data_IF_002737048021
#
_entry.id   IF_002737048021
#
_cell.length_a   1.000
_cell.length_b   1.000
_cell.length_c   1.000
_cell.angle_alpha   90.00
_cell.angle_beta   90.00
_cell.angle_gamma   90.00
#
_symmetry.space_group_name_H-M   'P 1'
#
loop_
_entity.id
_entity.type
_entity.pdbx_description
1 polymer ?
#
# COMPACT_ATOMS: atom_id res chain seq x y z
N UNK A 1 5.89 28.13 -60.47
CA UNK A 1 5.67 27.53 -59.70
C UNK A 1 6.52 27.79 -58.22
N UNK A 2 5.69 28.43 -57.24
CA UNK A 2 6.64 28.55 -56.05
C UNK A 2 6.12 27.74 -54.69
N UNK A 3 7.10 26.84 -54.27
CA UNK A 3 6.91 26.19 -53.08
C UNK A 3 7.10 26.67 -51.86
N UNK A 4 5.45 26.72 -51.00
CA UNK A 4 5.72 26.86 -49.67
C UNK A 4 6.32 25.99 -49.04
N UNK A 5 6.99 25.80 -48.00
CA UNK A 5 7.63 25.10 -47.16
C UNK A 5 7.39 25.27 -45.90
N UNK A 6 5.96 24.96 -45.21
CA UNK A 6 5.42 24.96 -43.85
C UNK A 6 6.54 24.29 -42.79
N UNK A 7 7.27 25.27 -42.13
CA UNK A 7 7.67 24.94 -41.11
C UNK A 7 6.49 25.00 -39.77
N UNK A 8 6.75 23.52 -39.41
CA UNK A 8 5.92 23.39 -38.18
C UNK A 8 6.49 22.99 -36.81
N UNK A 9 6.23 24.09 -36.01
CA UNK A 9 6.65 24.72 -34.72
C UNK A 9 6.33 23.54 -33.80
N UNK A 10 6.71 22.79 -33.60
CA UNK A 10 6.05 22.12 -32.20
C UNK A 10 6.51 23.04 -30.40
N UNK A 11 5.89 23.30 -30.42
CA UNK A 11 5.84 23.64 -28.68
C UNK A 11 6.00 22.84 -27.96
N UNK A 12 7.41 23.13 -27.13
CA UNK A 12 7.57 22.05 -26.46
C UNK A 12 6.75 22.85 -24.94
N UNK A 13 5.50 22.14 -24.69
CA UNK A 13 4.92 22.59 -23.35
C UNK A 13 6.03 21.80 -22.10
N UNK A 14 6.62 23.08 -21.82
CA UNK A 14 7.41 22.57 -20.44
C UNK A 14 6.59 22.77 -19.54
N UNK A 15 6.34 21.95 -18.39
CA UNK A 15 5.74 21.24 -17.22
C UNK A 15 5.37 22.25 -16.62
N UNK A 16 3.80 22.76 -16.42
CA UNK A 16 3.48 23.47 -15.16
C UNK A 16 4.22 23.21 -13.70
N UNK A 17 5.14 24.31 -13.33
CA UNK A 17 5.25 24.04 -11.94
C UNK A 17 4.77 23.77 -11.03
N UNK A 18 4.94 22.66 -10.57
CA UNK A 18 4.00 21.91 -9.60
C UNK A 18 4.30 23.10 -8.17
N UNK A 19 3.39 23.79 -7.70
CA UNK A 19 3.35 24.35 -6.84
C UNK A 19 3.32 24.02 -5.63
N UNK A 20 4.40 24.30 -4.52
CA UNK A 20 4.89 23.89 -2.74
C UNK A 20 3.78 23.40 -2.34
N UNK A 21 3.37 22.59 -2.26
CA UNK A 21 2.08 22.02 -1.44
C UNK A 21 2.77 21.46 0.08
N UNK A 22 2.22 21.32 1.32
CA UNK A 22 2.06 21.12 2.36
C UNK A 22 1.31 19.93 2.95
N UNK A 23 2.10 18.70 3.33
CA UNK A 23 1.28 17.68 3.31
C UNK A 23 1.66 16.81 5.37
N UNK A 24 0.56 16.68 5.97
CA UNK A 24 0.62 15.65 6.80
C UNK A 24 0.98 14.60 6.70
N UNK A 25 2.33 13.91 6.85
CA UNK A 25 2.75 12.39 6.62
C UNK A 25 2.63 11.69 8.21
N UNK A 26 1.33 10.79 8.31
CA UNK A 26 1.38 10.02 9.58
C UNK A 26 2.08 9.05 8.86
N UNK A 27 2.94 8.77 9.93
CA UNK A 27 3.27 7.61 10.48
C UNK A 27 2.82 6.28 11.58
N UNK A 28 2.06 5.07 11.55
CA UNK A 28 1.85 4.49 12.27
C UNK A 28 2.63 3.57 13.08
N UNK A 29 3.20 3.32 14.45
CA UNK A 29 4.54 2.89 14.75
C UNK A 29 3.83 1.11 15.42
N UNK A 30 4.00 0.34 15.56
CA UNK A 30 4.19 -0.29 16.54
C UNK A 30 4.47 -0.45 18.03
N UNK A 31 3.47 -0.57 19.30
CA UNK A 31 3.91 -0.13 20.26
C UNK A 31 4.84 -0.92 20.83
N UNK A 32 5.94 -1.35 20.51
CA UNK A 32 7.07 -2.00 20.70
C UNK A 32 8.21 -0.76 21.25
N UNK A 33 8.88 -0.76 22.02
CA UNK A 33 10.14 0.11 22.61
C UNK A 33 9.26 1.37 22.92
N UNK A 34 9.50 2.32 22.42
CA UNK A 34 9.27 4.00 22.90
C UNK A 34 8.10 3.93 21.84
N UNK A 35 7.55 3.72 20.99
CA UNK A 35 6.59 4.03 20.46
C UNK A 35 5.00 3.70 20.94
N UNK A 36 4.20 5.10 20.97
CA UNK A 36 3.28 4.63 21.54
C UNK A 36 1.65 4.31 20.16
N UNK A 37 2.02 4.75 19.46
CA UNK A 37 0.55 4.86 18.17
C UNK A 37 0.94 5.40 17.05
N UNK A 38 0.21 6.75 16.93
CA UNK A 38 0.38 7.16 15.14
C UNK A 38 0.99 8.63 15.35
N UNK A 39 2.21 8.60 14.68
CA UNK A 39 3.07 10.14 14.99
C UNK A 39 2.28 10.56 13.39
N UNK A 40 3.14 12.13 13.67
CA UNK A 40 2.92 13.20 12.12
C UNK A 40 3.98 13.39 12.24
N UNK A 41 4.28 14.29 10.95
CA UNK A 41 5.05 15.52 10.36
C UNK A 41 4.80 16.17 9.77
N UNK A 42 4.87 17.70 9.42
CA UNK A 42 4.57 17.80 7.97
C UNK A 42 5.76 17.84 6.88
N UNK A 43 5.15 17.47 5.83
CA UNK A 43 6.09 17.21 4.55
C UNK A 43 6.02 18.68 3.24
N UNK A 44 7.39 19.19 3.54
CA UNK A 44 7.15 20.17 2.46
C UNK A 44 7.77 20.00 0.92
N UNK A 45 6.73 19.52 0.03
CA UNK A 45 7.05 19.20 -1.36
C UNK A 45 7.72 20.32 -2.06
N UNK A 46 8.45 21.13 -1.63
CA UNK A 46 8.94 22.23 -2.36
C UNK A 46 10.87 21.78 -2.43
N UNK A 47 11.17 21.61 -0.70
CA UNK A 47 12.75 21.17 -0.38
C UNK A 47 12.52 20.19 0.08
N UNK A 48 11.74 19.03 0.70
CA UNK A 48 11.69 17.37 1.22
C UNK A 48 11.36 17.76 3.04
N UNK A 49 11.79 19.06 2.95
CA UNK A 49 11.82 19.17 4.79
C UNK A 49 10.51 18.45 5.41
N UNK A 50 10.84 17.61 6.40
CA UNK A 50 10.10 16.83 7.49
C UNK A 50 9.79 17.78 8.63
N UNK A 51 8.80 18.39 9.59
CA UNK A 51 9.02 18.94 10.89
C UNK A 51 7.91 18.08 11.64
N UNK A 52 8.42 17.63 12.91
CA UNK A 52 7.60 16.51 13.74
C UNK A 52 6.64 17.54 14.44
N UNK A 53 5.53 16.76 14.35
CA UNK A 53 4.51 17.21 15.00
C UNK A 53 4.15 16.23 16.58
N UNK A 54 4.98 15.24 16.32
CA UNK A 54 4.92 14.64 17.78
C UNK A 54 4.09 13.22 17.62
N UNK A 55 2.97 12.73 18.44
CA UNK A 55 2.20 11.79 19.20
C UNK A 55 0.87 12.41 18.66
N UNK A 56 0.31 12.06 17.46
CA UNK A 56 -1.15 12.30 16.79
C UNK A 56 -2.55 11.68 17.73
N UNK A 57 -2.39 10.13 17.95
CA UNK A 57 -2.31 9.19 18.75
C UNK A 57 -2.27 8.18 19.56
N UNK A 58 -2.29 7.99 20.70
CA UNK A 58 -1.66 6.91 21.60
C UNK A 58 -2.92 5.83 21.07
N UNK A 59 -2.48 4.30 20.73
CA UNK A 59 -3.07 3.54 19.99
C UNK A 59 -2.10 2.30 20.14
N UNK A 60 -2.90 0.69 20.43
CA UNK A 60 -1.89 -0.14 20.43
C UNK A 60 -1.74 -0.78 18.52
N UNK A 61 -0.28 -0.77 18.69
CA UNK A 61 -0.17 -1.67 17.35
C UNK A 61 -0.78 -1.49 15.95
N UNK A 62 -0.63 0.03 15.69
CA UNK A 62 -1.22 0.66 14.35
C UNK A 62 -0.36 0.24 13.30
N UNK A 63 -0.74 -0.88 12.92
CA UNK A 63 0.48 -1.49 11.81
C UNK A 63 0.31 -0.85 10.21
N UNK A 64 -1.14 -0.75 9.69
CA UNK A 64 -1.32 0.02 8.48
C UNK A 64 -2.48 1.18 8.94
N UNK A 65 -2.31 2.60 7.73
CA UNK A 65 -3.11 3.37 8.50
C UNK A 65 -4.11 3.33 6.72
N UNK A 66 -5.09 4.13 6.79
CA UNK A 66 -5.74 4.43 5.56
C UNK A 66 -6.08 5.99 6.00
N UNK A 67 -6.33 6.84 4.48
CA UNK A 67 -7.47 7.90 5.08
C UNK A 67 -8.27 7.98 3.76
N UNK A 68 -9.53 8.06 4.63
CA UNK A 68 -11.05 8.38 3.52
C UNK A 68 -10.31 9.37 2.36
N UNK A 69 -11.54 8.84 1.19
CA UNK A 69 -11.30 9.70 0.19
C UNK A 69 -11.68 11.12 0.39
N UNK A 70 -12.25 11.76 1.39
CA UNK A 70 -12.60 12.78 1.41
C UNK A 70 -11.51 13.82 2.62
N UNK A 71 -10.97 12.86 2.94
CA UNK A 71 -9.54 13.24 4.06
C UNK A 71 -9.85 13.89 5.28
N UNK A 72 -10.97 13.41 5.49
CA UNK A 72 -11.83 13.91 6.81
C UNK A 72 -10.86 12.67 8.28
N UNK A 73 -11.75 11.94 7.88
CA UNK A 73 -10.91 10.31 8.79
C UNK A 73 -9.90 9.64 8.59
N UNK A 74 -9.12 9.06 9.16
CA UNK A 74 -8.27 8.20 9.05
C UNK A 74 -8.14 6.80 10.22
N UNK A 75 -7.94 6.27 9.41
CA UNK A 75 -8.61 4.21 9.91
C UNK A 75 -7.38 3.53 9.99
N UNK A 76 -7.12 3.07 11.41
CA UNK A 76 -6.04 1.87 11.39
C UNK A 76 -6.34 0.77 12.28
N UNK A 77 -5.98 -0.31 11.15
CA UNK A 77 -6.24 -1.56 12.46
C UNK A 77 -5.09 -1.66 13.96
N UNK A 78 -5.79 -1.82 14.38
CA UNK A 78 -5.20 -2.81 15.28
C UNK A 78 -4.16 -3.98 15.62
N UNK A 79 -2.84 -4.45 15.31
CA UNK A 79 -2.41 -5.87 15.24
C UNK A 79 -2.29 -6.34 16.26
N UNK A 80 -3.84 -6.82 17.12
CA UNK A 80 -3.47 -7.91 18.35
C UNK A 80 -4.62 -9.14 17.96
N UNK A 81 -3.69 -10.12 18.98
CA UNK A 81 -4.68 -11.48 19.20
C UNK A 81 -6.11 -10.95 18.94
N UNK A 82 -6.55 -10.09 19.81
CA UNK A 82 -8.15 -9.45 20.11
C UNK A 82 -8.10 -8.16 19.16
N UNK A 83 -8.14 -8.01 17.74
CA UNK A 83 -7.45 -7.10 17.32
C UNK A 83 -9.18 -6.24 16.20
N UNK A 84 -8.56 -4.96 16.21
CA UNK A 84 -9.82 -3.98 15.63
C UNK A 84 -9.42 -2.90 14.75
N UNK A 85 -10.28 -2.57 14.42
CA UNK A 85 -9.96 -1.17 13.63
C UNK A 85 -10.56 -0.03 14.07
N UNK A 86 -9.73 1.05 14.44
CA UNK A 86 -9.84 2.32 14.68
C UNK A 86 -9.91 3.37 14.26
N UNK A 87 -11.32 4.56 13.84
CA UNK A 87 -11.60 5.50 13.84
C UNK A 87 -11.08 6.78 13.74
N UNK A 88 -10.18 7.78 13.53
CA UNK A 88 -10.49 9.07 14.01
C UNK A 88 -10.41 10.38 13.16
N UNK A 89 -11.11 11.65 13.57
CA UNK A 89 -11.37 12.39 12.79
C UNK A 89 -9.88 13.01 12.55
N UNK A 90 -9.97 13.46 11.37
CA UNK A 90 -8.33 14.44 11.56
C UNK A 90 -8.79 15.72 11.27
N UNK A 91 -7.88 16.54 12.20
CA UNK A 91 -7.92 18.12 12.18
C UNK A 91 -7.14 18.44 10.93
N UNK A 92 -7.75 19.05 9.48
CA UNK A 92 -7.42 19.61 8.45
C UNK A 92 -6.45 20.73 8.59
N UNK A 93 -6.08 21.40 9.46
CA UNK A 93 -4.99 22.50 9.87
C UNK A 93 -4.16 22.12 10.18
N UNK A 94 -4.00 21.37 11.74
CA UNK A 94 -3.08 21.07 12.63
C UNK A 94 -3.01 19.66 11.82
N UNK A 95 -3.54 18.83 11.92
CA UNK A 95 -3.44 17.22 11.60
C UNK A 95 -3.64 16.49 12.91
N UNK A 96 -4.60 16.95 13.57
CA UNK A 96 -4.58 16.22 15.03
C UNK A 96 -5.66 15.46 15.17
N UNK A 97 -5.32 14.10 15.94
CA UNK A 97 -6.32 13.10 15.46
C UNK A 97 -7.28 12.85 16.64
N UNK A 98 -8.58 13.10 16.62
CA UNK A 98 -9.85 12.68 17.63
C UNK A 98 -10.52 11.40 17.01
N UNK A 99 -10.47 10.78 18.42
CA UNK A 99 -10.82 9.38 18.44
C UNK A 99 -12.13 9.42 18.40
N UNK A 100 -12.90 8.41 17.21
CA UNK A 100 -13.80 8.30 17.11
C UNK A 100 -14.76 7.19 17.93
N UNK A 101 -14.04 5.77 16.95
CA UNK A 101 -14.53 4.66 17.62
C UNK A 101 -13.52 3.81 17.20
N UNK A 102 -13.46 2.29 17.94
CA UNK A 102 -12.82 1.22 17.48
C UNK A 102 -14.25 -0.31 17.50
N UNK A 103 -13.82 -0.58 16.63
CA UNK A 103 -14.83 -1.99 16.10
C UNK A 103 -14.16 -3.19 16.32
N UNK A 104 -14.54 -4.17 16.33
CA UNK A 104 -13.90 -5.73 16.38
C UNK A 104 -13.66 -5.78 14.76
N UNK A 105 -12.57 -6.41 14.49
CA UNK A 105 -11.97 -6.78 12.71
C UNK A 105 -12.18 -8.13 12.86
N UNK A 106 -13.42 -8.75 13.84
CA UNK A 106 -13.76 -10.17 13.08
C UNK A 106 -12.93 -11.49 13.27
N UNK A 107 -11.79 -11.14 13.81
CA UNK A 107 -10.49 -12.10 13.51
C UNK A 107 -9.12 -11.33 14.15
N UNK A 108 -8.41 -12.21 14.13
CA UNK A 108 -6.82 -12.22 14.92
C UNK A 108 -6.00 -11.41 14.14
N UNK A 109 -5.33 -10.42 14.47
CA UNK A 109 -3.95 -9.79 14.09
C UNK A 109 -4.28 -9.11 12.61
N UNK A 110 -5.20 -8.27 12.45
CA UNK A 110 -6.02 -7.59 11.44
C UNK A 110 -4.54 -6.69 10.58
N UNK A 111 -4.24 -6.91 9.25
CA UNK A 111 -3.26 -5.89 9.15
C UNK A 111 -3.18 -5.10 8.12
N UNK A 112 -4.32 -5.07 7.26
CA UNK A 112 -4.42 -3.68 6.75
C UNK A 112 -6.10 -3.33 6.50
N UNK A 113 -6.12 -2.19 6.72
CA UNK A 113 -7.32 -1.77 6.30
C UNK A 113 -7.58 -0.56 5.33
N UNK A 114 -8.66 -0.82 4.37
CA UNK A 114 -8.72 0.24 3.25
C UNK A 114 -10.62 0.56 3.46
N UNK A 115 -10.85 1.87 2.58
CA UNK A 115 -11.70 2.57 2.29
C UNK A 115 -12.21 2.60 0.73
N UNK A 116 -13.20 1.80 0.44
CA UNK A 116 -13.68 2.03 -1.08
C UNK A 116 -13.63 3.41 -1.27
N UNK A 117 -13.29 3.56 -3.31
CA UNK A 117 -12.86 5.12 -3.60
C UNK A 117 -14.52 5.56 -3.44
N UNK A 118 -16.03 5.45 -3.08
CA UNK A 118 -16.86 6.09 -2.64
C UNK A 118 -16.92 6.46 -1.36
N UNK A 119 -15.84 5.97 -0.52
CA UNK A 119 -16.18 6.41 1.18
C UNK A 119 -17.49 5.87 1.98
N UNK A 120 -18.09 4.62 1.21
CA UNK A 120 -18.78 4.19 2.15
C UNK A 120 -18.90 2.85 3.28
N UNK A 121 -17.87 2.07 2.46
CA UNK A 121 -17.07 0.98 2.92
C UNK A 121 -15.77 0.76 3.53
N UNK A 122 -15.75 0.58 4.29
CA UNK A 122 -14.44 0.09 5.32
C UNK A 122 -14.23 -1.46 4.71
N UNK A 123 -13.14 -1.86 4.46
CA UNK A 123 -12.61 -3.24 4.97
C UNK A 123 -10.93 -3.90 5.16
N UNK A 124 -11.36 -4.74 6.54
CA UNK A 124 -10.21 -5.33 7.09
C UNK A 124 -9.60 -6.67 6.76
N UNK A 125 -8.60 -6.96 6.72
CA UNK A 125 -8.20 -8.27 6.39
C UNK A 125 -7.26 -8.66 7.85
N UNK A 126 -7.17 -9.98 8.19
CA UNK A 126 -6.95 -9.84 8.99
C UNK A 126 -5.36 -11.50 9.31
N UNK A 127 -4.51 -11.35 9.30
CA UNK A 127 -3.37 -11.93 8.94
C UNK A 127 -3.27 -13.47 9.46
N UNK A 128 -3.52 -13.55 11.15
CA UNK A 128 -3.31 -14.59 11.83
C UNK A 128 -4.61 -15.97 11.88
N UNK A 129 -5.91 -14.94 11.62
CA UNK A 129 -7.24 -16.07 11.20
C UNK A 129 -7.80 -16.05 10.09
N UNK A 130 -7.25 -15.73 8.99
CA UNK A 130 -7.24 -15.63 7.56
C UNK A 130 -8.60 -14.83 6.88
N UNK A 131 -9.17 -14.02 7.93
CA UNK A 131 -10.64 -13.81 7.68
C UNK A 131 -10.70 -12.20 7.16
N UNK A 132 -11.81 -11.97 6.46
CA UNK A 132 -12.02 -10.42 6.27
C UNK A 132 -13.37 -10.32 6.55
N UNK A 133 -13.18 -8.50 7.32
CA UNK A 133 -14.69 -7.73 7.84
C UNK A 133 -15.04 -6.83 6.74
N UNK A 134 -16.54 -6.03 6.38
CA UNK A 134 -16.74 -4.99 5.40
C UNK A 134 -17.47 -4.33 6.63
N UNK A 135 -17.16 -3.03 6.79
CA UNK A 135 -17.91 -2.21 7.44
C UNK A 135 -18.76 -1.28 6.57
N UNK A 136 -20.23 -0.71 7.04
CA UNK A 136 -20.87 0.32 6.57
C UNK A 136 -20.03 1.58 7.14
N UNK A 137 -19.45 3.00 6.58
CA UNK A 137 -19.26 4.10 7.18
C UNK A 137 -20.33 4.82 7.93
N UNK A 138 -20.36 5.01 9.27
CA UNK A 138 -21.16 6.35 9.27
C UNK A 138 -21.06 7.94 8.58
N UNK A 139 -22.14 8.42 8.11
CA UNK A 139 -21.47 9.92 8.05
C UNK A 139 -20.66 10.54 8.95
N UNK A 140 -20.74 10.35 10.24
CA UNK A 140 -19.80 10.94 10.92
C UNK A 140 -17.96 10.46 10.57
N UNK A 141 -17.89 9.28 9.99
CA UNK A 141 -16.96 8.77 9.93
C UNK A 141 -16.39 7.51 10.65
N UNK A 142 -17.39 6.99 12.22
CA UNK A 142 -17.71 5.87 12.42
C UNK A 142 -17.58 5.06 11.84
N UNK A 143 -17.02 3.77 12.05
CA UNK A 143 -17.36 2.57 11.49
C UNK A 143 -18.68 2.36 12.13
N UNK A 144 -19.30 1.27 11.51
CA UNK A 144 -20.41 0.72 12.02
C UNK A 144 -20.40 -0.90 12.28
N UNK A 145 -20.94 -1.93 12.17
CA UNK A 145 -21.07 -2.87 12.28
C UNK A 145 -20.95 -3.57 10.64
N UNK A 146 -20.40 -4.37 10.86
CA UNK A 146 -20.02 -5.19 9.68
C UNK A 146 -21.19 -6.09 9.40
N UNK A 147 -21.12 -5.84 8.29
CA UNK A 147 -22.55 -6.31 7.33
C UNK A 147 -21.70 -7.58 6.41
N UNK A 148 -20.35 -7.97 6.22
CA UNK A 148 -20.14 -8.98 5.81
C UNK A 148 -18.76 -9.43 6.11
N UNK A 149 -18.60 -10.52 7.10
CA UNK A 149 -17.52 -11.61 7.38
C UNK A 149 -17.62 -12.89 6.52
N UNK A 150 -16.22 -12.77 5.47
CA UNK A 150 -15.79 -14.02 5.51
C UNK A 150 -14.42 -14.83 5.84
N UNK A 151 -14.21 -16.15 6.13
CA UNK A 151 -13.33 -17.05 6.16
C UNK A 151 -12.56 -17.95 5.16
N UNK A 152 -11.62 -17.24 4.59
CA UNK A 152 -10.53 -18.33 3.60
C UNK A 152 -10.60 -19.11 4.10
N UNK A 153 -10.71 -20.45 3.51
CA UNK A 153 -11.03 -22.67 3.52
C UNK A 153 -10.01 -22.73 2.72
N UNK A 154 -9.31 -24.20 2.75
CA UNK A 154 -8.60 -24.64 1.83
C UNK A 154 -7.35 -25.45 2.55
N UNK A 155 -6.54 -26.16 1.84
CA UNK A 155 -4.90 -26.48 1.90
C UNK A 155 -4.00 -25.32 1.53
N UNK A 156 -3.09 -25.09 2.38
CA UNK A 156 -2.02 -24.68 1.50
C UNK A 156 -1.42 -25.36 0.63
N UNK A 157 -0.74 -24.64 -0.19
CA UNK A 157 0.15 -25.04 -1.71
C UNK A 157 1.30 -25.66 -1.27
N UNK A 158 1.72 -25.23 -0.12
CA UNK A 158 3.40 -25.48 0.37
C UNK A 158 2.71 -26.04 2.13
N UNK A 159 3.48 -26.93 2.22
CA UNK A 159 3.87 -27.63 3.77
C UNK A 159 4.18 -27.02 4.81
N UNK A 160 4.92 -25.85 4.38
CA UNK A 160 5.62 -24.62 5.22
C UNK A 160 4.24 -23.95 5.75
N UNK A 161 3.18 -23.68 4.90
CA UNK A 161 2.24 -22.71 5.26
C UNK A 161 1.14 -23.23 6.07
N UNK A 162 0.98 -22.44 7.09
CA UNK A 162 -0.55 -23.12 7.86
C UNK A 162 -1.52 -23.04 8.08
N UNK A 163 -1.98 -22.45 6.86
CA UNK A 163 -3.23 -22.07 6.58
C UNK A 163 -3.84 -21.10 6.14
N UNK A 164 -5.05 -20.38 6.03
CA UNK A 164 -5.29 -18.71 5.63
C UNK A 164 -4.50 -18.21 6.37
N UNK A 165 -3.82 -17.16 5.58
CA UNK A 165 -3.62 -15.54 6.15
C UNK A 165 -3.44 -14.59 4.96
N UNK A 166 -4.74 -13.82 5.34
CA UNK A 166 -5.10 -12.75 4.29
C UNK A 166 -4.41 -11.44 4.52
N UNK A 167 -4.09 -11.00 3.43
CA UNK A 167 -2.78 -9.73 3.82
C UNK A 167 -3.21 -8.48 2.70
N UNK A 168 -3.01 -8.58 1.70
CA UNK A 168 -3.28 -7.35 0.68
C UNK A 168 -4.90 -7.22 0.31
N UNK A 169 -5.31 -6.00 0.30
CA UNK A 169 -6.96 -5.55 -0.53
C UNK A 169 -6.78 -4.67 -1.44
N UNK A 170 -7.08 -4.88 -2.97
CA UNK A 170 -7.50 -3.41 -3.67
C UNK A 170 -8.48 -3.31 -4.60
N UNK A 171 -9.09 -2.28 -4.37
CA UNK A 171 -10.35 -2.28 -5.08
C UNK A 171 -9.76 -2.11 -6.68
N UNK A 172 -10.82 -2.64 -7.60
CA UNK A 172 -10.71 -1.99 -9.21
C UNK A 172 -10.77 -1.07 -9.58
N UNK A 173 -10.73 -0.18 -10.26
CA UNK A 173 -10.51 1.53 -10.82
C UNK A 173 -12.06 1.92 -11.26
N UNK A 174 -13.13 0.58 -11.26
CA UNK A 174 -14.71 0.90 -11.49
C UNK A 174 -15.37 0.48 -10.37
N UNK A 175 -14.34 0.34 -9.40
CA UNK A 175 -15.12 -0.27 -8.21
C UNK A 175 -15.87 -1.33 -8.04
N UNK A 176 -16.31 -1.86 -8.90
CA UNK A 176 -16.69 -2.94 -9.25
C UNK A 176 -16.51 -4.52 -8.68
N UNK A 177 -15.23 -4.82 -8.47
CA UNK A 177 -14.58 -5.93 -7.79
C UNK A 177 -13.24 -5.36 -7.16
N UNK A 178 -12.94 -6.54 -6.09
CA UNK A 178 -12.30 -6.42 -5.21
C UNK A 178 -11.25 -7.29 -5.23
N UNK A 179 -10.37 -7.42 -5.21
CA UNK A 179 -9.10 -8.38 -4.78
C UNK A 179 -8.47 -8.54 -3.62
N UNK A 180 -8.36 -9.80 -3.20
CA UNK A 180 -7.60 -9.95 -2.02
C UNK A 180 -6.48 -11.19 -1.95
N UNK A 181 -5.00 -10.57 -1.30
CA UNK A 181 -4.53 -11.75 -1.59
C UNK A 181 -4.31 -12.64 0.14
N UNK A 182 -4.45 -13.85 0.03
CA UNK A 182 -3.97 -14.95 0.56
C UNK A 182 -2.36 -15.60 0.62
N UNK A 183 -1.82 -15.21 1.43
CA UNK A 183 -0.33 -15.65 1.88
C UNK A 183 0.27 -17.08 1.90
N UNK A 184 -1.60 -17.36 2.77
CA UNK A 184 -0.74 -18.50 3.41
C UNK A 184 -1.61 -19.82 2.70
N UNK A 185 -2.30 -19.49 1.69
CA UNK A 185 -3.24 -20.18 0.59
C UNK A 185 -2.61 -19.88 -0.80
N UNK A 186 -1.11 -19.15 -0.85
CA UNK A 186 -0.78 -18.84 -2.18
C UNK A 186 -2.25 -18.87 -3.48
N UNK A 187 -2.69 -17.74 -3.15
CA UNK A 187 -3.96 -17.50 -3.77
C UNK A 187 -4.16 -15.85 -3.81
N UNK A 188 -4.85 -14.88 -4.57
CA UNK A 188 -5.29 -13.98 -5.06
C UNK A 188 -6.61 -14.43 -5.53
N UNK A 189 -7.72 -13.50 -4.48
CA UNK A 189 -8.86 -13.85 -4.57
C UNK A 189 -9.42 -12.75 -5.28
N UNK A 190 -10.69 -12.82 -6.13
CA UNK A 190 -11.17 -11.78 -6.67
C UNK A 190 -12.98 -12.02 -6.28
N UNK A 191 -13.09 -11.27 -5.81
CA UNK A 191 -14.84 -10.56 -5.20
C UNK A 191 -15.65 -9.65 -6.23
N UNK A 192 -16.55 -9.44 -6.50
CA UNK A 192 -18.00 -8.89 -7.03
C UNK A 192 -18.15 -7.70 -6.13
N UNK A 193 -17.98 -6.57 -5.96
CA UNK A 193 -17.97 -5.21 -5.21
C UNK A 193 -19.31 -4.06 -5.35
N UNK A 194 -20.15 -3.90 -4.52
CA UNK A 194 -20.86 -3.10 -4.83
C UNK A 194 -21.04 -1.82 -3.25
N UNK A 195 -20.69 -0.53 -3.53
CA UNK A 195 -20.72 -0.10 -2.59
C UNK A 195 -22.07 0.79 -2.48
N UNK A 196 -22.56 0.32 -2.92
CA UNK A 196 -23.90 1.63 -2.88
C UNK A 196 -24.95 0.85 -2.69
N UNK A 197 -25.07 -0.64 -2.74
CA UNK A 197 -25.87 -1.54 -2.53
C UNK A 197 -24.86 -2.60 -1.59
N UNK A 198 -23.98 -2.27 -0.54
CA UNK A 198 -22.55 -2.93 0.12
C UNK A 198 -23.65 -4.42 0.01
N UNK A 199 -22.34 -5.17 -0.86
CA UNK A 199 -22.45 -6.41 -1.29
C UNK A 199 -21.22 -7.02 -1.52
N UNK A 200 -20.66 -8.09 -1.17
CA UNK A 200 -19.19 -8.95 -1.23
C UNK A 200 -19.49 -10.30 -1.64
N UNK A 201 -19.39 -10.21 -3.00
CA UNK A 201 -19.29 -12.34 -3.31
C UNK A 201 -18.14 -12.35 -4.17
N UNK A 202 -17.79 -13.14 -3.80
CA UNK A 202 -16.33 -14.15 -5.00
C UNK A 202 -16.80 -14.27 -6.42
N UNK A 203 -16.17 -14.66 -7.28
CA UNK A 203 -16.20 -14.53 -8.66
C UNK A 203 -16.16 -16.31 -8.74
N UNK A 204 -16.64 -16.57 -9.61
CA UNK A 204 -16.15 -18.31 -10.03
C UNK A 204 -15.15 -18.00 -11.57
N UNK A 205 -14.17 -18.23 -11.25
CA UNK A 205 -13.59 -19.23 -10.24
C UNK A 205 -13.10 -18.01 -9.13
N UNK A 206 -13.12 -18.31 -7.78
CA UNK A 206 -12.72 -17.20 -6.89
C UNK A 206 -11.87 -17.06 -6.88
N UNK A 207 -10.63 -18.09 -7.04
CA UNK A 207 -9.08 -17.34 -6.94
C UNK A 207 -8.35 -17.55 -8.12
N UNK A 208 -7.39 -16.91 -8.53
CA UNK A 208 -6.16 -17.34 -9.01
C UNK A 208 -4.83 -17.88 -8.28
N UNK A 209 -4.20 -19.11 -8.15
CA UNK A 209 -3.22 -19.81 -7.41
C UNK A 209 -1.97 -19.11 -7.82
N UNK A 210 -1.43 -18.62 -7.09
CA UNK A 210 0.53 -18.43 -7.15
C UNK A 210 1.11 -19.87 -7.16
N UNK A 211 2.29 -20.13 -7.50
CA UNK A 211 3.16 -20.97 -7.05
C UNK A 211 3.60 -21.34 -5.65
N UNK A 212 3.51 -22.40 -5.37
CA UNK A 212 3.55 -23.21 -3.99
C UNK A 212 4.64 -22.02 -3.38
N UNK A 213 4.22 -22.01 -2.07
CA UNK A 213 5.16 -21.59 -1.20
C UNK A 213 5.42 -19.89 -1.69
N UNK A 214 4.93 -19.00 -2.61
CA UNK A 214 5.51 -17.84 -3.13
C UNK A 214 4.67 -16.52 -1.75
N UNK A 215 3.49 -17.16 -1.21
CA UNK A 215 3.18 -16.27 0.02
C UNK A 215 2.70 -14.41 -0.45
N UNK A 216 2.06 -14.27 -1.47
CA UNK A 216 1.30 -13.49 -2.06
C UNK A 216 0.64 -12.10 -0.73
N UNK A 217 1.26 -11.10 -0.77
CA UNK A 217 0.96 -10.30 0.60
C UNK A 217 0.59 -8.99 0.07
N UNK A 218 1.30 -7.87 -0.46
CA UNK A 218 0.51 -6.66 -0.80
C UNK A 218 -0.06 -6.86 -2.26
N UNK A 219 -0.67 -5.58 -2.99
CA UNK A 219 -1.52 -5.79 -4.19
C UNK A 219 -1.64 -4.30 -4.16
N UNK A 220 -1.20 -4.02 -5.66
CA UNK A 220 -1.26 -3.04 -6.69
C UNK A 220 -1.96 -2.79 -7.75
N UNK A 221 -2.70 -2.05 -8.12
CA UNK A 221 -2.91 -1.79 -9.68
C UNK A 221 -2.43 -1.05 -10.23
N UNK A 222 -2.11 -0.93 -11.59
CA UNK A 222 -1.54 0.05 -12.41
C UNK A 222 -3.10 1.29 -12.78
N UNK A 223 -2.42 2.53 -12.87
CA UNK A 223 -3.31 3.29 -12.90
C UNK A 223 -4.13 3.54 -13.61
N UNK A 224 -3.97 2.68 -15.22
CA UNK A 224 -4.74 2.22 -16.20
C UNK A 224 -6.14 1.22 -16.00
N UNK A 225 -5.81 0.35 -14.57
CA UNK A 225 -6.58 -0.81 -14.21
C UNK A 225 -6.39 -2.08 -14.83
N UNK A 226 -5.65 -2.09 -15.63
CA UNK A 226 -5.29 -3.68 -16.42
C UNK A 226 -4.45 -4.31 -16.00
N UNK A 227 -3.61 -4.19 -14.92
CA UNK A 227 -2.66 -4.76 -14.78
C UNK A 227 -2.74 -5.27 -12.99
N UNK A 228 -2.70 -6.11 -12.33
CA UNK A 228 -2.45 -6.47 -10.87
C UNK A 228 -0.89 -6.63 -10.19
N UNK A 229 -0.17 -5.99 -9.57
CA UNK A 229 0.94 -6.52 -8.97
C UNK A 229 0.65 -6.77 -7.88
N UNK A 230 1.24 -8.02 -7.43
CA UNK A 230 1.63 -8.60 -6.08
C UNK A 230 2.99 -8.79 -5.86
N UNK A 231 2.97 -9.26 -4.75
CA UNK A 231 4.64 -9.58 -3.86
C UNK A 231 4.14 -10.10 -3.49
N UNK A 232 5.37 -11.39 -3.58
CA UNK A 232 5.35 -12.85 -3.50
C UNK A 232 6.63 -12.39 -1.63
N UNK A 233 6.05 -12.76 -0.59
CA UNK A 233 6.54 -12.33 0.90
C UNK A 233 7.75 -13.35 0.54
N UNK A 234 7.42 -14.93 0.49
CA UNK A 234 8.49 -15.87 0.92
C UNK A 234 9.53 -15.91 0.00
N UNK A 235 9.05 -16.22 -1.18
CA UNK A 235 10.09 -16.11 -2.21
C UNK A 235 10.59 -14.58 -2.78
N UNK A 236 10.60 -13.12 -2.42
CA UNK A 236 11.07 -12.46 -2.94
C UNK A 236 11.04 -11.97 -4.45
N UNK A 237 9.57 -12.02 -4.65
CA UNK A 237 9.17 -11.95 -6.04
C UNK A 237 7.57 -10.92 -6.46
N UNK A 238 7.84 -10.61 -7.72
CA UNK A 238 6.50 -9.85 -8.09
C UNK A 238 5.45 -10.90 -8.84
N UNK A 239 4.86 -11.18 -8.42
CA UNK A 239 3.60 -11.64 -9.77
C UNK A 239 2.75 -10.54 -10.55
N UNK A 240 2.64 -10.17 -11.36
CA UNK A 240 1.53 -9.42 -12.57
C UNK A 240 0.91 -10.22 -13.49
N UNK A 241 -0.37 -9.66 -12.77
CA UNK A 241 -1.70 -10.28 -13.71
C UNK A 241 -2.26 -9.26 -14.69
N UNK A 242 -2.82 -9.99 -15.25
CA UNK A 242 -3.83 -8.93 -16.28
C UNK A 242 -5.08 -9.60 -15.66
N UNK A 243 -5.64 -8.19 -16.33
CA UNK A 243 -7.67 -8.62 -15.24
C UNK A 243 -8.33 -8.13 -16.29
N UNK A 244 -9.23 -9.08 -16.12
CA UNK A 244 -10.64 -8.95 -17.36
C UNK A 244 -12.00 -9.01 -16.41
N UNK A 245 -12.67 -8.39 -16.15
CA UNK A 245 -13.95 -8.26 -15.77
C UNK A 245 -13.51 -8.81 -14.51
N UNK A 246 -12.61 -8.62 -13.75
CA UNK A 246 -12.57 -9.31 -12.49
C UNK A 246 -11.48 -10.78 -12.19
N UNK A 247 -11.19 -11.04 -13.69
CA UNK A 247 -11.00 -12.09 -13.94
C UNK A 247 -9.36 -11.92 -14.21
N UNK A 248 -8.27 -12.73 -13.03
CA UNK A 248 -6.57 -12.80 -13.49
C UNK A 248 -6.24 -13.55 -13.89
N UNK A 249 -5.17 -13.14 -14.92
CA UNK A 249 -4.36 -14.49 -15.50
C UNK A 249 -3.06 -13.81 -15.01
N UNK A 250 -1.87 -14.62 -14.63
CA UNK A 250 -0.91 -14.18 -14.03
C UNK A 250 -0.30 -13.74 -15.49
N UNK A 251 0.68 -13.05 -15.97
CA UNK A 251 1.49 -12.66 -16.79
C UNK A 251 3.37 -12.50 -16.69
N UNK A 252 3.51 -12.66 -15.86
CA UNK A 252 5.13 -12.71 -15.31
C UNK A 252 5.39 -12.82 -14.01
N UNK A 253 6.29 -13.61 -13.29
CA UNK A 253 6.81 -13.53 -12.06
C UNK A 253 8.51 -13.23 -12.04
N UNK A 254 8.48 -12.38 -11.41
CA UNK A 254 10.03 -11.86 -11.10
C UNK A 254 10.62 -11.38 -10.11
N UNK A 255 11.94 -12.25 -9.23
CA UNK A 255 12.76 -11.95 -8.47
C UNK A 255 12.82 -9.88 -8.27
N UNK A 256 12.58 -9.59 -7.11
CA UNK A 256 12.98 -8.90 -5.62
C UNK A 256 14.70 -8.31 -5.87
N UNK A 257 15.54 -9.41 -5.37
CA UNK A 257 16.62 -9.06 -5.02
C UNK A 257 17.61 -10.60 -5.93
N UNK A 258 18.95 -10.15 -5.66
CA UNK A 258 19.56 -11.30 -6.55
C UNK A 258 19.43 -12.68 -5.88
N UNK A 259 19.93 -13.61 -7.01
CA UNK A 259 18.98 -14.92 -5.73
C UNK A 259 19.81 -15.31 -5.12
N UNK A 260 21.44 -15.24 -4.49
CA UNK A 260 22.32 -15.29 -3.70
C UNK A 260 21.27 -14.46 -2.47
N UNK A 261 20.50 -12.89 -2.46
CA UNK A 261 20.25 -12.94 -1.45
C UNK A 261 18.97 -13.77 -0.91
N UNK A 262 17.93 -13.89 -2.05
CA UNK A 262 16.61 -14.39 -1.27
C UNK A 262 16.69 -14.98 -0.13
N UNK A 263 17.48 -16.30 0.43
CA UNK A 263 17.64 -16.83 1.71
C UNK A 263 17.09 -16.06 2.80
N UNK A 264 17.67 -15.06 2.49
CA UNK A 264 17.57 -13.91 3.86
C UNK A 264 16.90 -12.77 3.14
N UNK A 265 15.49 -12.98 2.77
CA UNK A 265 14.94 -11.54 2.34
C UNK A 265 13.39 -11.99 2.34
N UNK A 266 12.60 -11.07 2.34
CA UNK A 266 11.22 -11.33 2.06
C UNK A 266 10.65 -9.89 1.61
N UNK A 267 9.98 -10.13 1.01
CA UNK A 267 9.28 -8.92 0.29
C UNK A 267 8.39 -8.24 0.96
N UNK A 268 7.98 -6.93 1.48
CA UNK A 268 6.95 -6.11 2.25
C UNK A 268 5.97 -5.35 1.80
N UNK A 269 6.53 -4.41 0.78
CA UNK A 269 5.09 -3.32 0.56
C UNK A 269 5.57 -2.95 -1.16
N UNK A 270 4.51 -2.59 -2.13
CA UNK A 270 4.82 -2.18 -3.44
C UNK A 270 4.40 -1.10 -3.39
N UNK A 271 4.79 -0.26 -4.26
CA UNK A 271 4.01 1.36 -4.91
C UNK A 271 4.36 1.36 -6.22
N UNK A 272 3.32 1.83 -6.92
CA UNK A 272 3.63 2.30 -7.97
C UNK A 272 3.66 3.78 -8.50
N UNK A 273 4.52 4.39 -9.07
CA UNK A 273 4.50 5.28 -9.67
C UNK A 273 2.77 6.11 -10.34
N UNK A 274 2.84 7.43 -9.97
CA UNK A 274 1.36 8.17 -10.23
C UNK A 274 1.37 8.23 -11.75
N UNK A 275 1.98 8.07 -12.65
CA UNK A 275 2.10 7.81 -14.10
C UNK A 275 2.31 7.02 -14.54
N UNK A 276 2.41 5.40 -13.58
CA UNK A 276 2.49 3.77 -14.02
C UNK A 276 3.70 3.70 -14.77
N UNK A 277 4.74 4.31 -14.75
CA UNK A 277 6.07 3.69 -14.88
C UNK A 277 6.84 2.85 -14.53
N UNK A 278 6.82 3.12 -13.18
CA UNK A 278 7.70 1.87 -11.93
C UNK A 278 6.95 2.04 -10.89
N UNK A 279 7.28 1.11 -10.49
CA UNK A 279 6.99 -0.02 -9.18
C UNK A 279 8.48 -0.37 -8.38
N UNK A 280 7.93 0.33 -7.26
CA UNK A 280 8.81 -0.18 -5.97
C UNK A 280 8.63 -1.02 -4.99
N UNK A 281 9.75 -1.87 -4.88
CA UNK A 281 9.70 -2.64 -3.48
C UNK A 281 9.76 -3.10 -2.51
N UNK A 282 9.91 -2.71 -1.52
CA UNK A 282 10.49 -2.88 -0.05
C UNK A 282 10.54 -4.39 0.21
N UNK A 283 12.45 -4.01 0.08
CA UNK A 283 13.00 -6.27 0.78
C UNK A 283 13.60 -5.92 2.18
N UNK A 284 13.11 -6.78 2.99
CA UNK A 284 13.68 -6.64 4.28
C UNK A 284 14.54 -8.41 4.58
N UNK A 285 15.48 -7.70 5.05
CA UNK A 285 16.70 -8.67 5.02
C UNK A 285 17.68 -7.96 4.49
N UNK A 286 17.63 -7.77 2.98
CA UNK A 286 18.42 -7.13 2.11
C UNK A 286 18.51 -5.41 1.98
N UNK A 287 17.29 -5.65 3.00
CA UNK A 287 17.28 -3.61 3.08
C UNK A 287 17.31 -2.88 2.44
N UNK A 288 16.62 -3.16 1.12
CA UNK A 288 16.61 -2.14 0.06
C UNK A 288 15.58 -1.69 -0.68
N UNK A 289 15.38 -1.21 -1.73
CA UNK A 289 13.88 -1.13 -2.69
C UNK A 289 14.15 -1.29 -3.70
N UNK A 290 13.84 -2.38 -4.46
CA UNK A 290 13.77 -2.56 -6.09
C UNK A 290 12.94 -1.62 -6.83
N UNK A 291 13.58 -0.99 -7.78
CA UNK A 291 13.05 -0.35 -8.75
C UNK A 291 12.99 -1.52 -10.30
N UNK A 292 11.31 -1.40 -10.44
CA UNK A 292 11.46 -1.98 -11.94
C UNK A 292 10.79 -1.21 -12.65
N UNK A 293 11.16 -0.54 -13.75
CA UNK A 293 10.09 0.26 -15.16
C UNK A 293 9.00 -1.11 -15.62
N UNK A 294 7.90 -0.42 -15.75
CA UNK A 294 6.46 -0.84 -16.25
C UNK A 294 6.75 -1.05 -17.60
N UNK A 295 6.52 -1.61 -18.46
CA UNK A 295 6.07 -1.43 -19.67
C UNK A 295 4.47 -1.30 -19.44
N UNK A 296 4.18 -0.21 -20.65
CA UNK A 296 2.56 0.17 -20.17
C UNK A 296 1.55 -0.50 -21.27
N UNK A 297 2.32 -0.85 -21.92
CA UNK A 297 1.41 -1.95 -22.91
C UNK A 297 0.88 -3.17 -22.17
N UNK A 298 1.98 -4.12 -22.13
CA UNK A 298 1.76 -5.30 -21.54
C UNK A 298 1.78 -5.53 -19.96
N UNK A 299 2.53 -4.30 -19.29
CA UNK A 299 2.00 -4.49 -18.23
C UNK A 299 3.46 -5.39 -17.71
N UNK A 300 4.56 -5.79 -18.21
CA UNK A 300 5.84 -6.42 -17.91
C UNK A 300 7.01 -5.77 -16.99
N UNK A 301 7.14 -6.66 -15.97
CA UNK A 301 8.63 -5.60 -15.41
C UNK A 301 9.94 -5.43 -15.70
N UNK A 302 10.63 -5.02 -16.04
CA UNK A 302 11.98 -4.89 -15.85
C UNK A 302 12.93 -4.51 -14.36
N UNK A 303 13.94 -5.40 -13.68
CA UNK A 303 14.10 -4.80 -12.81
C UNK A 303 15.78 -3.84 -13.21
N UNK A 304 15.40 -2.66 -12.87
CA UNK A 304 16.47 -1.61 -12.91
C UNK A 304 17.87 -1.68 -12.15
N UNK A 305 17.36 -1.88 -10.64
CA UNK A 305 18.27 -1.39 -10.03
C UNK A 305 17.41 -1.83 -8.14
N UNK A 306 18.28 -2.47 -7.27
CA UNK A 306 18.59 -2.32 -5.78
C UNK A 306 19.01 -1.08 -5.38
N UNK A 307 18.20 -0.08 -4.33
CA UNK A 307 18.74 1.29 -3.81
C UNK A 307 18.71 0.76 -1.75
N UNK A 308 19.61 0.50 -1.29
CA UNK A 308 19.43 0.56 0.02
C UNK A 308 18.26 1.97 0.72
N UNK A 309 17.92 1.12 1.27
CA UNK A 309 16.66 1.31 2.26
C UNK A 309 16.90 2.58 3.11
N UNK A 310 18.07 2.93 3.28
CA UNK A 310 18.14 3.41 4.56
C UNK A 310 18.35 3.35 5.87
N UNK A 311 17.85 1.84 6.24
CA UNK A 311 18.16 1.69 7.19
C UNK A 311 17.66 0.03 7.22
N UNK A 312 17.03 -0.80 7.90
CA UNK A 312 16.84 -2.40 8.02
C UNK A 312 14.89 -2.42 8.34
N UNK A 313 14.94 -3.48 7.55
CA UNK A 313 13.63 -3.88 7.45
C UNK A 313 12.59 -2.59 6.89
N UNK A 314 12.75 -2.65 5.32
CA UNK A 314 11.77 -1.59 5.02
C UNK A 314 10.63 -2.24 4.82
N UNK A 315 9.94 -2.40 5.74
CA UNK A 315 8.12 -2.93 5.88
C UNK A 315 7.12 -2.07 5.04
N UNK A 316 7.08 -0.41 4.94
CA UNK A 316 6.49 -0.03 4.14
C UNK A 316 7.01 1.21 3.55
N UNK A 317 6.89 1.31 2.15
CA UNK A 317 7.10 2.37 0.84
C UNK A 317 5.87 3.38 0.56
N UNK A 318 6.26 4.40 0.68
CA UNK A 318 5.59 4.99 -0.21
C UNK A 318 5.93 6.43 -0.68
N UNK A 319 5.34 6.74 -2.14
CA UNK A 319 5.35 7.98 -2.86
C UNK A 319 4.68 8.81 -2.44
N UNK A 320 5.58 10.14 -2.09
CA UNK A 320 4.05 11.09 -2.18
C UNK A 320 3.17 11.57 -3.13
N UNK A 321 1.89 12.60 -2.62
CA UNK A 321 1.18 12.60 -3.63
C UNK A 321 1.27 13.68 -4.48
N UNK A 322 3.12 14.71 -5.06
CA UNK A 322 3.44 15.08 -5.90
C UNK A 322 3.89 13.79 -7.32
N UNK A 323 4.68 13.05 -6.34
CA UNK A 323 5.06 11.79 -7.07
C UNK A 323 6.98 11.84 -7.29
N UNK A 324 7.35 12.77 -6.26
CA UNK A 324 8.82 13.59 -6.55
C UNK A 324 9.85 12.61 -5.09
N UNK A 325 8.83 12.40 -4.25
CA UNK A 325 9.48 12.42 -3.13
C UNK A 325 8.90 10.36 -3.35
N UNK A 326 10.20 9.72 -2.13
CA UNK A 326 9.78 8.37 -1.68
C UNK A 326 10.22 8.28 -0.49
N UNK A 327 9.17 7.22 -0.08
CA UNK A 327 9.67 7.14 1.67
C UNK A 327 9.80 5.45 1.98
N UNK A 328 10.64 5.59 2.94
CA UNK A 328 11.04 4.17 3.52
C UNK A 328 10.42 3.67 4.79
N UNK A 329 9.79 3.23 5.28
CA UNK A 329 9.38 2.86 7.04
C UNK A 329 10.44 1.42 7.54
N UNK A 330 11.41 1.99 8.13
CA UNK A 330 12.78 0.65 8.30
C UNK A 330 12.03 0.50 9.61
N UNK A 331 11.29 -0.55 9.72
CA UNK A 331 11.02 -0.98 11.26
C UNK A 331 12.10 -1.36 12.60
N UNK A 332 12.91 -1.99 11.75
CA UNK A 332 13.64 -2.17 12.43
C UNK A 332 15.21 -1.24 12.82
N UNK A 333 15.11 -0.16 11.75
CA UNK A 333 15.80 0.87 11.51
C UNK A 333 15.66 1.86 12.23
N UNK A 334 14.30 2.14 12.90
CA UNK A 334 13.82 2.81 13.87
C UNK A 334 13.59 4.21 13.32
N UNK A 335 13.41 4.57 11.58
CA UNK A 335 13.75 5.73 10.90
C UNK A 335 12.33 5.44 10.08
N UNK A 336 12.24 6.61 9.16
CA UNK A 336 11.77 6.75 7.47
C UNK A 336 12.49 7.58 7.21
N UNK A 337 13.37 7.11 5.91
CA UNK A 337 14.24 7.39 5.10
C UNK A 337 13.13 7.86 3.62
N UNK A 338 13.66 9.12 3.52
CA UNK A 338 13.29 10.39 2.66
C UNK A 338 14.53 9.88 1.24
N UNK A 339 13.63 9.97 0.24
CA UNK A 339 14.61 10.10 -1.22
C UNK A 339 14.02 10.61 -2.07
N UNK A 340 14.54 11.44 -3.23
CA UNK A 340 14.02 11.73 -4.54
C UNK A 340 13.86 10.94 -5.82
N UNK A 341 12.89 10.71 -6.12
CA UNK A 341 12.44 10.40 -7.27
C UNK A 341 12.97 10.99 -8.60
N UNK A 342 13.81 10.46 -9.58
CA UNK A 342 13.88 10.44 -10.73
C UNK A 342 12.81 10.06 -11.60
N UNK A 343 11.88 10.82 -12.29
CA UNK A 343 10.86 10.81 -12.69
C UNK A 343 11.05 9.94 -14.58
N UNK A 344 11.92 10.39 -14.95
CA UNK A 344 12.07 10.03 -16.19
C UNK A 344 13.16 8.19 -16.17
N UNK A 345 13.43 7.95 -15.09
CA UNK A 345 14.63 6.43 -15.26
C UNK A 345 13.78 5.82 -13.69
N UNK A 346 13.18 6.48 -12.96
CA UNK A 346 12.64 5.80 -11.62
C UNK A 346 13.90 5.52 -10.30
N UNK A 347 14.81 6.36 -10.23
CA UNK A 347 16.22 6.07 -9.84
C UNK A 347 14.97 6.85 -8.36
N UNK A 348 15.97 6.20 -7.45
CA UNK A 348 15.78 7.15 -5.78
C UNK A 348 17.57 7.33 -5.78
N UNK A 349 16.95 8.60 -5.30
CA UNK A 349 18.35 9.31 -4.39
C UNK A 349 18.40 9.68 -3.16
N UNK A 350 19.14 9.38 -2.42
CA UNK A 350 18.76 9.73 -0.64
C UNK A 350 18.87 11.11 -0.46
N UNK A 351 18.13 11.49 0.28
CA UNK A 351 18.21 13.07 0.58
C UNK A 351 19.19 13.29 2.09
N UNK A 352 19.06 12.30 2.70
CA UNK A 352 19.66 12.08 3.79
C UNK A 352 18.81 12.99 4.80
N UNK A 353 17.88 13.05 4.13
CA UNK A 353 16.60 13.52 5.61
C UNK A 353 15.71 12.39 5.75
N UNK A 354 15.49 12.26 7.28
CA UNK A 354 15.17 10.87 8.26
C UNK A 354 13.87 11.45 9.20
N UNK A 355 12.97 10.61 9.13
CA UNK A 355 12.15 10.98 10.48
C UNK A 355 12.16 9.91 11.57
N UNK A 356 13.19 9.97 12.68
CA UNK A 356 13.37 9.39 13.68
C UNK A 356 11.99 8.83 14.36
N UNK A 357 11.90 7.47 14.09
CA UNK A 357 10.73 6.72 15.27
C UNK A 357 11.10 5.36 15.18
N UNK A 358 10.70 4.74 16.38
CA UNK A 358 11.11 3.69 16.71
C UNK A 358 9.66 2.78 16.01
N UNK A 359 10.21 1.72 15.54
CA UNK A 359 9.22 0.67 14.68
C UNK A 359 8.17 1.11 13.93
N UNK A 360 8.55 1.91 12.73
CA UNK A 360 7.63 2.56 11.90
C UNK A 360 6.98 1.27 11.20
N UNK A 361 5.61 1.03 11.07
CA UNK A 361 4.35 0.37 10.13
C UNK A 361 4.38 1.08 8.91
N UNK A 362 2.91 1.84 8.86
CA UNK A 362 2.46 2.52 7.51
C UNK A 362 2.79 3.94 7.77
N UNK A 363 2.45 4.32 6.26
CA UNK A 363 2.73 5.80 5.77
C UNK A 363 1.90 6.52 5.18
N UNK A 364 1.15 7.31 5.33
CA UNK A 364 -0.10 7.97 4.96
C UNK A 364 0.15 9.61 4.63
N UNK A 365 -0.27 9.88 3.66
CA UNK A 365 0.06 11.57 3.24
C UNK A 365 -1.54 11.97 3.08
N UNK A 366 -1.87 13.46 3.72
CA UNK A 366 -3.18 14.17 3.52
C UNK A 366 -2.34 15.73 3.23
N UNK A 367 -3.02 16.02 2.27
CA UNK A 367 -3.06 17.59 2.04
C UNK A 367 -3.14 18.75 3.28
N UNK A 368 -2.29 19.97 3.52
CA UNK A 368 -2.60 20.57 4.43
C UNK A 368 -3.42 21.69 3.87
N UNK A 369 -4.95 21.72 4.52
CA UNK A 369 -5.87 22.89 4.14
C UNK A 369 -5.44 24.39 4.41
#
# INVERSE_FOLDING_TARGET
MRRFTSILLAALLAPAPAFAAKYFMYVGAYTKGSSKGIYAWTFDTKDGSLKSLGLMAQTPQPAHLWIAPDGKTLYTVNWEHDGGVSAYRIDPHTGALTFLNKTSSHGAEPNQVVVDPSGRVAITVNYTSGTLAAYRLEPDGKLGEAFYVDQHTGKPLSPKQPGPKQHGIQFSKDDKYMFITDLGLDRVYSYHFDAAAPSIAPLDPPYVATHAGAGPRRIQMSPDGKFLYVDHETDSEVGVYSINGGALKEIQVIGTVPEDAKAHNTTAELVISGDGKFLYVGNRGHDSVSVFAIDPKTGILALKENVPSGGRTPRNVRIDPTGNWFFAANENGGNVSEFKIDRATGHLTPTGVTAPIDTPGGIYFLKVK
#
